data_IF_287312892949
#
_entry.id   IF_287312892949
#
_cell.length_a   1.000
_cell.length_b   1.000
_cell.length_c   1.000
_cell.angle_alpha   90.00
_cell.angle_beta   90.00
_cell.angle_gamma   90.00
#
_symmetry.space_group_name_H-M   'P 1'
#
loop_
_entity.id
_entity.type
_entity.pdbx_description
1 polymer ?
#
# COMPACT_ATOMS: atom_id res chain seq x y z
N UNK A 1 -76.00 -26.15 -35.13
CA UNK A 1 -74.99 -26.36 -34.43
C UNK A 1 -73.45 -27.18 -35.17
N UNK A 2 -72.25 -27.09 -35.23
CA UNK A 2 -71.32 -27.99 -35.96
C UNK A 2 -70.48 -28.41 -34.97
N UNK A 3 -69.98 -29.81 -35.26
CA UNK A 3 -69.36 -30.68 -34.46
C UNK A 3 -68.51 -29.58 -34.34
N UNK A 4 -67.65 -28.54 -34.77
CA UNK A 4 -66.75 -27.93 -34.37
C UNK A 4 -66.81 -26.86 -33.28
N UNK A 5 -67.70 -26.69 -32.88
CA UNK A 5 -67.87 -26.00 -31.76
C UNK A 5 -67.98 -26.20 -30.86
N UNK A 6 -68.56 -28.02 -30.95
CA UNK A 6 -68.79 -28.39 -29.14
C UNK A 6 -67.09 -29.35 -29.12
N UNK A 7 -66.51 -29.11 -29.79
CA UNK A 7 -64.87 -29.51 -29.34
C UNK A 7 -64.07 -28.74 -29.03
N UNK A 8 -64.29 -26.80 -29.73
CA UNK A 8 -63.80 -25.94 -29.43
C UNK A 8 -64.14 -25.44 -27.99
N UNK A 9 -65.93 -25.67 -27.11
CA UNK A 9 -66.04 -25.88 -26.05
C UNK A 9 -65.45 -26.72 -24.91
N UNK A 10 -65.13 -27.87 -25.90
CA UNK A 10 -64.54 -28.70 -24.60
C UNK A 10 -62.79 -28.33 -24.55
N UNK A 11 -62.38 -28.02 -24.99
CA UNK A 11 -61.13 -27.50 -25.40
C UNK A 11 -60.56 -26.12 -24.29
N UNK A 12 -61.89 -25.34 -24.67
CA UNK A 12 -61.49 -24.09 -23.92
C UNK A 12 -62.21 -24.29 -21.84
N UNK A 13 -62.93 -25.39 -22.20
CA UNK A 13 -63.11 -26.27 -20.56
C UNK A 13 -62.18 -27.20 -20.08
N UNK A 14 -61.38 -27.33 -20.47
CA UNK A 14 -60.54 -28.48 -19.99
C UNK A 14 -59.16 -27.23 -19.78
N UNK A 15 -58.68 -26.14 -20.66
CA UNK A 15 -58.18 -24.94 -20.29
C UNK A 15 -58.40 -24.19 -19.11
N UNK A 16 -59.56 -24.01 -18.85
CA UNK A 16 -59.93 -23.37 -17.72
C UNK A 16 -59.83 -24.08 -16.22
N UNK A 17 -60.27 -25.76 -16.80
CA UNK A 17 -60.13 -26.56 -15.27
C UNK A 17 -58.24 -26.83 -15.03
N UNK A 18 -57.35 -26.49 -15.97
CA UNK A 18 -56.06 -26.00 -15.73
C UNK A 18 -55.50 -24.96 -15.30
N UNK A 19 -56.46 -23.86 -15.62
CA UNK A 19 -55.64 -22.61 -14.88
C UNK A 19 -56.19 -22.27 -13.33
N UNK A 20 -57.45 -23.42 -13.15
CA UNK A 20 -58.13 -23.16 -12.04
C UNK A 20 -57.26 -24.30 -10.79
N UNK A 21 -56.50 -25.39 -11.36
CA UNK A 21 -55.76 -26.64 -10.52
C UNK A 21 -54.57 -25.75 -10.50
N UNK A 22 -53.96 -24.69 -11.42
CA UNK A 22 -52.69 -24.37 -10.86
C UNK A 22 -52.77 -22.60 -9.91
N UNK A 23 -53.60 -22.23 -9.53
CA UNK A 23 -54.06 -21.30 -8.73
C UNK A 23 -54.47 -21.03 -7.06
N UNK A 24 -54.39 -20.43 -5.84
CA UNK A 24 -53.17 -19.90 -5.73
C UNK A 24 -53.11 -20.21 -4.12
N UNK A 25 -52.08 -19.87 -2.68
CA UNK A 25 -52.16 -19.22 -1.76
C UNK A 25 -51.83 -18.41 -1.65
N UNK A 26 -52.05 -17.14 -1.04
CA UNK A 26 -51.46 -16.18 -0.36
C UNK A 26 -51.66 -16.27 0.95
N UNK A 27 -50.93 -15.75 2.12
CA UNK A 27 -49.90 -14.60 2.43
C UNK A 27 -49.12 -14.70 3.57
N UNK A 28 -48.63 -13.82 3.78
CA UNK A 28 -48.31 -13.07 5.06
C UNK A 28 -47.12 -11.91 4.82
N UNK A 29 -46.96 -10.53 4.91
CA UNK A 29 -46.41 -9.53 4.58
C UNK A 29 -44.80 -10.02 5.37
N UNK A 30 -43.51 -9.84 4.90
CA UNK A 30 -43.05 -9.11 5.24
C UNK A 30 -41.84 -8.65 4.39
N UNK A 31 -41.64 -6.98 3.56
CA UNK A 31 -40.81 -7.29 2.69
C UNK A 31 -39.39 -7.30 3.10
N UNK A 32 -38.69 -8.28 2.83
CA UNK A 32 -37.38 -8.59 2.93
C UNK A 32 -36.56 -8.41 0.94
N UNK A 33 -36.48 -7.56 0.86
CA UNK A 33 -35.60 -6.97 0.16
C UNK A 33 -34.40 -7.70 -0.54
N UNK A 34 -34.54 -8.83 -1.14
CA UNK A 34 -33.26 -9.73 -1.80
C UNK A 34 -33.15 -9.30 -2.96
N UNK A 35 -32.25 -8.09 -3.13
CA UNK A 35 -31.23 -7.71 -3.96
C UNK A 35 -30.45 -8.84 -4.19
N UNK A 36 -30.20 -9.23 -5.21
CA UNK A 36 -29.20 -10.08 -5.21
C UNK A 36 -28.04 -9.27 -5.22
N UNK A 37 -26.87 -9.30 -4.89
CA UNK A 37 -25.65 -8.69 -4.38
C UNK A 37 -24.75 -8.71 -5.83
N UNK A 38 -24.80 -8.80 -6.45
CA UNK A 38 -24.16 -8.13 -7.71
C UNK A 38 -23.30 -6.98 -6.97
N UNK A 39 -22.11 -6.92 -6.05
CA UNK A 39 -21.24 -6.14 -5.54
C UNK A 39 -20.52 -5.20 -6.84
N UNK A 40 -21.28 -4.10 -7.16
CA UNK A 40 -20.20 -3.13 -7.99
C UNK A 40 -19.69 -3.22 -7.53
N UNK A 41 -17.65 -3.57 -7.60
CA UNK A 41 -16.39 -3.06 -7.01
C UNK A 41 -16.18 -2.08 -7.53
N UNK A 42 -16.66 -0.79 -7.01
CA UNK A 42 -15.99 0.08 -8.13
C UNK A 42 -15.00 0.51 -7.31
N UNK A 43 -14.01 0.76 -8.66
CA UNK A 43 -12.52 0.85 -8.32
C UNK A 43 -12.25 2.27 -8.05
N UNK A 44 -11.69 2.91 -7.32
CA UNK A 44 -11.41 4.46 -6.33
C UNK A 44 -9.93 4.31 -6.29
N UNK A 45 -9.22 5.26 -7.02
CA UNK A 45 -8.27 5.44 -6.53
C UNK A 45 -7.55 5.96 -5.14
N UNK A 46 -6.52 5.84 -4.55
CA UNK A 46 -6.50 5.87 -3.09
C UNK A 46 -5.74 7.26 -2.57
N UNK A 47 -6.96 8.29 -1.96
CA UNK A 47 -6.66 9.37 -1.18
C UNK A 47 -5.21 9.06 -0.74
N UNK A 48 -4.18 8.72 -1.04
CA UNK A 48 -2.99 8.81 -0.04
C UNK A 48 -2.39 9.87 0.30
N UNK A 49 -3.08 10.59 1.37
CA UNK A 49 -2.02 11.28 2.08
C UNK A 49 -2.47 10.56 3.18
N UNK A 50 -2.04 9.77 3.66
CA UNK A 50 -2.10 8.69 5.12
C UNK A 50 -0.92 9.17 5.83
N UNK A 51 -0.48 10.17 6.49
CA UNK A 51 0.87 10.23 7.29
C UNK A 51 0.81 8.87 8.81
N UNK A 52 0.24 8.03 8.27
CA UNK A 52 0.40 6.96 9.39
C UNK A 52 1.22 5.75 8.79
N UNK A 53 2.47 5.57 9.29
CA UNK A 53 3.56 4.57 8.82
C UNK A 53 2.92 3.30 9.04
N UNK A 54 1.86 2.70 9.60
CA UNK A 54 1.46 1.68 10.40
C UNK A 54 1.19 0.10 9.32
N UNK A 55 1.35 0.41 7.94
CA UNK A 55 0.76 -0.42 7.01
C UNK A 55 1.58 0.00 5.61
N UNK A 56 1.96 -1.25 5.11
CA UNK A 56 3.12 -1.04 3.57
C UNK A 56 1.58 -1.35 2.73
N UNK A 57 1.69 -0.16 1.68
CA UNK A 57 0.41 0.22 1.00
C UNK A 57 0.30 -1.07 -0.66
N UNK A 58 -0.43 -1.59 -1.20
CA UNK A 58 -0.27 -2.17 -1.76
C UNK A 58 -0.11 -1.72 -3.07
N UNK A 59 1.03 -1.80 -4.14
CA UNK A 59 1.61 -1.35 -5.02
C UNK A 59 0.17 -1.71 -6.46
N UNK A 60 -0.15 -0.57 -7.63
CA UNK A 60 -1.18 -0.83 -8.21
C UNK A 60 -0.57 -1.87 -9.20
N UNK A 61 -1.30 -2.71 -9.51
CA UNK A 61 -1.17 -3.85 -10.58
C UNK A 61 -0.65 -3.47 -11.69
N UNK A 62 -1.67 -2.60 -12.45
CA UNK A 62 -1.89 -1.80 -13.27
C UNK A 62 -1.09 -0.66 -13.40
N UNK A 63 0.12 -0.49 -14.48
CA UNK A 63 1.11 0.45 -14.66
C UNK A 63 0.09 1.80 -15.39
N UNK A 64 -1.25 1.76 -15.84
CA UNK A 64 -2.46 2.94 -16.34
C UNK A 64 -3.02 3.17 -15.07
N UNK A 65 -3.59 2.65 -14.11
CA UNK A 65 -3.93 2.57 -13.05
C UNK A 65 -2.85 3.59 -12.13
N UNK A 66 -1.30 2.89 -11.72
CA UNK A 66 -0.60 3.82 -11.21
C UNK A 66 -0.37 5.12 -11.86
N UNK A 67 -0.32 5.47 -12.82
CA UNK A 67 0.30 6.53 -13.63
C UNK A 67 -1.35 7.73 -13.68
N UNK A 68 -2.58 7.04 -13.22
CA UNK A 68 -3.61 7.41 -12.56
C UNK A 68 -3.37 8.24 -11.20
N UNK A 69 -3.16 7.52 -10.23
CA UNK A 69 -2.52 7.80 -8.90
C UNK A 69 -1.82 8.81 -8.73
N UNK A 70 -0.64 8.29 -9.19
CA UNK A 70 0.95 9.15 -9.72
C UNK A 70 -0.05 10.94 -9.56
N UNK A 71 -0.32 10.93 -10.90
CA UNK A 71 -0.82 12.27 -11.52
C UNK A 71 -1.86 12.91 -10.24
N UNK A 72 -2.63 12.02 -9.94
CA UNK A 72 -3.13 12.30 -8.41
C UNK A 72 -2.55 12.98 -7.47
N UNK A 73 -1.95 12.21 -6.81
CA UNK A 73 -0.99 12.55 -5.79
C UNK A 73 0.19 13.66 -6.18
N UNK A 74 0.54 13.70 -7.14
CA UNK A 74 1.17 15.28 -7.98
C UNK A 74 0.26 15.97 -7.23
N UNK A 75 -0.49 16.08 -7.87
CA UNK A 75 -2.08 17.74 -8.14
C UNK A 75 -1.89 17.75 -6.39
N UNK A 76 -2.12 17.13 -5.73
CA UNK A 76 -2.69 16.65 -3.96
C UNK A 76 -1.77 17.01 -3.35
N UNK A 77 -0.15 16.75 -3.50
CA UNK A 77 1.07 17.42 -3.39
C UNK A 77 1.51 19.03 -3.67
N UNK A 78 0.95 19.07 -4.88
CA UNK A 78 1.46 20.94 -5.33
C UNK A 78 0.29 21.61 -4.67
N UNK A 79 -0.88 21.24 -4.47
CA UNK A 79 -2.18 22.16 -3.60
C UNK A 79 -1.36 22.48 -2.19
N UNK A 80 -1.12 21.07 -1.74
CA UNK A 80 -0.81 21.37 -0.62
C UNK A 80 0.98 22.18 -0.09
N UNK A 81 2.14 21.84 -0.93
CA UNK A 81 3.22 22.69 -0.86
C UNK A 81 2.64 24.06 -1.18
N UNK A 82 1.75 24.45 -2.24
CA UNK A 82 1.69 25.99 -2.40
C UNK A 82 0.83 26.77 -1.01
N UNK A 83 -0.16 25.85 -0.27
CA UNK A 83 -0.92 26.34 0.79
C UNK A 83 -0.04 26.39 2.05
N UNK A 84 1.15 26.13 2.05
CA UNK A 84 2.05 25.61 3.46
C UNK A 84 3.40 26.89 3.35
N UNK A 85 3.59 26.49 1.88
CA UNK A 85 5.28 27.43 1.52
C UNK A 85 4.81 29.60 0.51
N UNK A 86 3.47 29.49 0.28
CA UNK A 86 3.03 30.57 0.24
C UNK A 86 1.48 30.99 0.09
N UNK A 87 1.12 30.91 1.72
CA UNK A 87 -0.13 31.10 2.26
C UNK A 87 -1.06 32.34 1.28
N UNK A 88 -0.22 33.47 1.51
CA UNK A 88 -0.58 34.82 0.50
C UNK A 88 -1.83 34.56 -0.75
N UNK A 89 -0.86 33.60 -1.33
CA UNK A 89 -1.59 32.91 -2.77
C UNK A 89 -2.54 32.50 -2.50
N UNK A 90 -2.76 31.52 -1.21
CA UNK A 90 -4.45 31.18 -1.09
C UNK A 90 -5.96 31.97 -0.49
N UNK A 91 -4.90 33.11 0.30
CA UNK A 91 -5.74 34.14 0.41
C UNK A 91 -6.21 34.76 -0.23
N UNK A 92 -6.17 35.09 -1.22
CA UNK A 92 -6.92 35.92 -2.69
C UNK A 92 -7.93 34.63 -3.31
N UNK A 93 -7.56 33.75 -3.55
CA UNK A 93 -8.86 32.75 -4.22
C UNK A 93 -10.34 33.07 -3.32
N UNK A 94 -9.91 32.85 -1.96
CA UNK A 94 -10.83 32.40 -1.03
C UNK A 94 -12.05 34.17 -1.21
N UNK A 95 -11.62 35.24 -1.41
CA UNK A 95 -12.21 36.38 -1.33
C UNK A 95 -12.64 37.24 -2.64
N UNK A 96 -12.62 36.02 -3.68
CA UNK A 96 -13.05 36.35 -5.01
C UNK A 96 -14.83 35.52 -4.85
N UNK A 97 -14.98 34.83 -4.21
CA UNK A 97 -16.45 34.62 -4.13
C UNK A 97 -17.46 35.05 -2.99
N UNK A 98 -16.91 36.25 -2.96
CA UNK A 98 -17.95 36.70 -1.90
C UNK A 98 -17.99 38.75 -1.76
N UNK A 99 -17.66 39.26 -3.61
CA UNK A 99 -18.25 40.37 -3.62
C UNK A 99 -18.21 40.84 -4.91
N UNK A 100 -19.35 40.78 -5.48
CA UNK A 100 -20.03 41.34 -6.50
C UNK A 100 -19.74 43.09 -6.98
N UNK A 101 -18.35 43.05 -7.88
CA UNK A 101 -18.21 44.41 -7.90
C UNK A 101 -16.84 44.33 -9.13
N UNK A 102 -17.76 44.51 -10.64
CA UNK A 102 -16.68 44.10 -11.95
C UNK A 102 -15.87 44.96 -11.86
N UNK A 103 -14.85 44.37 -12.41
CA UNK A 103 -13.45 45.06 -13.11
C UNK A 103 -12.56 43.99 -13.50
N UNK A 104 -11.75 44.51 -14.65
CA UNK A 104 -11.71 43.89 -15.95
C UNK A 104 -10.87 42.80 -16.10
N UNK A 105 -10.88 41.58 -16.99
CA UNK A 105 -10.28 40.61 -17.46
C UNK A 105 -8.76 40.74 -17.08
N UNK A 106 -8.43 40.00 -16.44
CA UNK A 106 -6.50 39.82 -16.68
C UNK A 106 -6.38 38.42 -17.25
N UNK A 107 -5.44 38.07 -18.39
CA UNK A 107 -5.49 37.16 -19.28
C UNK A 107 -4.50 35.90 -18.68
N UNK A 108 -5.09 34.70 -18.28
CA UNK A 108 -4.09 33.92 -17.77
C UNK A 108 -3.86 33.04 -16.67
N UNK A 109 -4.85 32.55 -16.26
CA UNK A 109 -5.06 32.06 -15.24
C UNK A 109 -5.67 30.68 -15.55
N UNK A 110 -4.60 29.46 -15.71
CA UNK A 110 -5.00 28.06 -16.49
C UNK A 110 -6.31 27.70 -15.05
N UNK A 111 -7.06 27.41 -15.79
CA UNK A 111 -8.08 26.25 -15.08
C UNK A 111 -7.53 25.80 -13.95
N UNK A 112 -7.54 25.58 -12.38
CA UNK A 112 -7.60 24.97 -11.40
C UNK A 112 -8.18 23.49 -12.43
N UNK A 113 -6.87 22.53 -11.79
CA UNK A 113 -7.87 21.14 -12.31
C UNK A 113 -8.74 20.72 -11.08
N UNK A 114 -9.96 21.29 -11.26
CA UNK A 114 -10.83 21.25 -9.86
C UNK A 114 -11.80 20.33 -9.89
N UNK A 115 -11.33 19.27 -9.28
CA UNK A 115 -12.38 17.90 -8.97
C UNK A 115 -12.79 17.17 -10.37
N UNK A 116 -13.48 17.76 -11.58
CA UNK A 116 -13.57 17.35 -12.73
C UNK A 116 -12.60 16.26 -13.21
N UNK A 117 -11.23 16.20 -13.33
CA UNK A 117 -10.19 15.51 -13.39
C UNK A 117 -9.96 14.42 -12.76
N UNK A 118 -10.66 14.32 -11.58
CA UNK A 118 -10.47 13.40 -10.35
C UNK A 118 -12.29 12.43 -10.67
N UNK A 119 -12.96 12.85 -10.52
CA UNK A 119 -14.39 12.54 -10.94
C UNK A 119 -14.10 12.04 -12.54
N UNK A 120 -13.36 12.02 -13.49
CA UNK A 120 -13.12 11.63 -14.50
C UNK A 120 -12.29 10.59 -14.96
N UNK A 121 -11.46 10.82 -13.99
CA UNK A 121 -10.54 8.85 -13.53
C UNK A 121 -11.11 8.27 -12.92
N UNK A 122 -11.63 8.17 -11.66
CA UNK A 122 -12.66 7.29 -11.31
C UNK A 122 -13.66 6.96 -12.19
N UNK A 123 -14.87 7.83 -13.06
CA UNK A 123 -15.65 7.57 -13.50
C UNK A 123 -15.06 6.95 -14.76
N UNK A 124 -13.55 7.14 -15.07
CA UNK A 124 -12.83 6.31 -16.66
C UNK A 124 -12.72 4.83 -16.22
N UNK A 125 -12.25 4.51 -14.75
CA UNK A 125 -12.01 3.10 -14.18
C UNK A 125 -13.47 2.34 -14.49
N UNK A 126 -14.76 3.07 -13.78
CA UNK A 126 -15.70 2.33 -13.39
C UNK A 126 -16.35 2.40 -14.99
N UNK A 127 -16.31 2.80 -16.27
CA UNK A 127 -17.11 2.72 -17.39
C UNK A 127 -16.32 1.33 -17.89
N UNK A 128 -17.00 0.56 -18.31
CA UNK A 128 -16.53 -1.09 -18.39
C UNK A 128 -16.18 -0.47 -20.25
N UNK A 129 -16.98 0.90 -21.34
CA UNK A 129 -17.07 0.99 -22.48
C UNK A 129 -14.94 1.72 -22.31
N UNK A 130 -14.82 2.13 -21.60
CA UNK A 130 -13.62 3.20 -21.69
C UNK A 130 -12.87 2.39 -20.52
N UNK A 131 -12.69 1.41 -19.79
CA UNK A 131 -11.86 0.81 -18.71
C UNK A 131 -12.29 -0.42 -18.67
N UNK A 132 -11.55 -1.47 -19.84
CA UNK A 132 -12.32 -3.11 -19.55
C UNK A 132 -11.12 -3.88 -18.87
N UNK A 133 -11.14 -4.04 -17.18
CA UNK A 133 -10.41 -4.60 -16.34
C UNK A 133 -9.92 -6.12 -17.23
N UNK A 134 -10.79 -6.98 -17.87
CA UNK A 134 -10.65 -7.99 -18.63
C UNK A 134 -9.21 -7.74 -19.92
N UNK A 135 -9.67 -7.02 -21.10
CA UNK A 135 -8.47 -6.63 -21.55
C UNK A 135 -7.35 -5.74 -21.24
N UNK A 136 -7.26 -5.05 -19.90
CA UNK A 136 -6.31 -4.64 -19.72
C UNK A 136 -5.53 -6.28 -19.15
N UNK A 137 -5.75 -6.91 -18.61
CA UNK A 137 -5.39 -8.05 -18.15
C UNK A 137 -4.73 -9.10 -19.30
N UNK A 138 -5.65 -9.22 -20.09
CA UNK A 138 -4.80 -9.92 -22.00
C UNK A 138 -3.84 -9.01 -22.32
N UNK A 139 -3.73 -7.67 -22.09
CA UNK A 139 -2.57 -6.68 -22.31
C UNK A 139 -1.23 -7.02 -21.69
N UNK A 140 -1.59 -6.89 -20.66
CA UNK A 140 -0.58 -7.41 -19.59
C UNK A 140 -0.30 -8.55 -19.03
N UNK A 141 -0.55 -9.92 -19.20
CA UNK A 141 -0.64 -11.20 -19.22
C UNK A 141 1.11 -11.06 -19.69
N UNK A 142 1.29 -11.08 -21.28
CA UNK A 142 2.57 -11.52 -21.78
C UNK A 142 3.81 -10.66 -21.23
N UNK A 143 3.88 -9.68 -20.49
CA UNK A 143 4.61 -8.15 -20.13
C UNK A 143 4.72 -9.07 -18.62
N UNK A 144 4.00 -10.14 -18.43
CA UNK A 144 4.70 -10.69 -16.67
C UNK A 144 4.62 -12.32 -17.06
N UNK A 145 4.63 -12.94 -17.70
CA UNK A 145 5.21 -14.53 -18.30
C UNK A 145 6.20 -14.05 -19.09
N UNK A 146 7.21 -14.00 -18.58
CA UNK A 146 8.81 -13.90 -19.21
C UNK A 146 9.82 -14.98 -18.67
N UNK A 147 9.49 -15.50 -17.78
CA UNK A 147 10.43 -15.69 -16.79
C UNK A 147 10.37 -17.25 -16.47
N UNK A 148 10.15 -18.41 -17.11
CA UNK A 148 10.11 -18.10 -18.60
C UNK A 148 8.97 -17.90 -19.08
N UNK A 149 8.73 -17.63 -20.38
CA UNK A 149 7.52 -16.94 -21.19
C UNK A 149 6.46 -18.63 -21.63
N UNK A 150 6.11 -19.08 -21.04
CA UNK A 150 5.33 -20.61 -21.19
C UNK A 150 3.97 -20.59 -21.11
N UNK A 151 3.20 -19.25 -20.57
CA UNK A 151 1.74 -19.22 -20.28
C UNK A 151 1.38 -19.53 -19.07
N UNK A 152 2.08 -19.28 -18.14
CA UNK A 152 1.86 -19.46 -16.92
C UNK A 152 2.46 -18.23 -16.08
N UNK A 153 2.08 -17.45 -15.16
CA UNK A 153 2.23 -16.18 -14.36
C UNK A 153 2.64 -16.88 -13.19
N UNK A 154 3.43 -17.37 -12.52
CA UNK A 154 4.68 -17.78 -11.77
C UNK A 154 4.45 -16.86 -10.25
N UNK A 155 4.14 -17.02 -8.93
CA UNK A 155 4.76 -15.93 -7.85
C UNK A 155 5.83 -15.34 -8.23
N UNK A 156 7.32 -15.66 -8.86
CA UNK A 156 8.15 -15.30 -8.80
C UNK A 156 8.05 -14.31 -10.00
N UNK A 157 7.34 -14.08 -10.89
CA UNK A 157 7.28 -13.24 -11.85
C UNK A 157 6.07 -12.28 -11.35
N UNK A 158 5.14 -12.53 -10.51
CA UNK A 158 4.13 -11.37 -9.80
C UNK A 158 4.79 -10.77 -9.04
N UNK A 159 5.48 -11.40 -8.26
CA UNK A 159 7.09 -10.78 -7.30
C UNK A 159 7.16 -9.62 -7.84
N UNK A 160 8.56 -10.12 -9.40
CA UNK A 160 9.65 -9.27 -9.90
C UNK A 160 8.45 -7.83 -10.58
N UNK A 161 7.03 -7.99 -11.20
CA UNK A 161 6.39 -7.47 -11.53
C UNK A 161 6.36 -6.13 -10.59
N UNK A 162 5.42 -6.77 -8.98
CA UNK A 162 5.10 -6.00 -7.87
C UNK A 162 6.59 -5.20 -7.73
N UNK A 163 7.49 -5.88 -7.52
CA UNK A 163 8.71 -4.80 -7.30
C UNK A 163 9.21 -3.74 -8.33
N UNK A 164 9.01 -3.96 -9.76
CA UNK A 164 9.00 -3.14 -10.36
C UNK A 164 8.58 -1.77 -10.51
N UNK A 165 7.12 -2.51 -10.09
CA UNK A 165 5.81 -1.07 -9.80
C UNK A 165 6.14 -0.14 -8.88
N UNK A 166 6.78 -1.34 -7.70
CA UNK A 166 7.01 -0.42 -6.17
C UNK A 166 8.43 0.40 -6.65
N UNK A 167 9.71 0.43 -7.52
CA UNK A 167 10.90 0.63 -7.07
C UNK A 167 10.27 2.03 -8.14
N UNK A 168 9.06 2.10 -9.23
CA UNK A 168 8.72 3.61 -9.80
C UNK A 168 8.49 4.56 -9.21
N UNK A 169 7.29 4.13 -8.22
CA UNK A 169 6.26 4.80 -7.36
C UNK A 169 7.37 5.46 -6.20
N UNK A 170 7.94 4.70 -5.44
CA UNK A 170 9.03 4.63 -4.47
C UNK A 170 9.95 6.39 -5.06
N UNK A 171 10.91 6.12 -6.26
CA UNK A 171 11.40 6.95 -6.83
C UNK A 171 11.20 7.80 -7.21
N UNK A 172 9.60 8.06 -7.87
CA UNK A 172 8.99 9.04 -7.97
C UNK A 172 8.53 9.96 -6.67
N UNK A 173 8.15 9.20 -5.95
CA UNK A 173 8.08 9.72 -4.31
C UNK A 173 9.53 11.06 -4.01
N UNK A 174 10.48 9.76 -4.09
CA UNK A 174 11.64 10.19 -3.78
C UNK A 174 11.88 11.51 -4.79
N UNK A 175 12.17 11.48 -5.67
CA UNK A 175 12.43 12.72 -7.06
C UNK A 175 11.69 14.09 -6.19
N UNK A 176 10.17 13.96 -5.78
CA UNK A 176 9.37 14.96 -5.59
C UNK A 176 9.96 15.10 -4.15
N UNK A 177 10.34 14.97 -3.25
CA UNK A 177 11.09 15.20 -2.02
C UNK A 177 12.08 16.11 -1.98
N UNK A 178 13.10 15.14 -3.36
CA UNK A 178 14.33 15.66 -3.25
C UNK A 178 13.70 17.62 -4.10
N UNK A 179 13.44 17.51 -4.73
CA UNK A 179 12.97 18.89 -5.46
C UNK A 179 12.37 19.98 -3.88
N UNK A 180 11.92 19.67 -2.90
CA UNK A 180 12.01 20.16 -1.82
C UNK A 180 12.85 20.67 -1.16
N UNK A 181 13.98 19.66 -1.05
CA UNK A 181 15.07 19.57 -0.41
C UNK A 181 16.45 20.30 -1.17
N UNK A 182 16.80 20.17 -1.99
CA UNK A 182 17.69 20.63 -2.99
C UNK A 182 16.89 22.40 -3.76
N UNK A 183 17.48 23.01 -2.91
CA UNK A 183 17.64 24.45 -2.86
C UNK A 183 18.36 25.21 -4.05
N UNK A 184 19.54 24.82 -3.90
CA UNK A 184 20.32 24.78 -4.90
C UNK A 184 20.45 24.38 -6.51
N UNK A 185 19.30 23.60 -7.04
CA UNK A 185 19.15 23.10 -7.92
C UNK A 185 20.51 22.07 -8.82
N UNK A 186 21.35 22.06 -7.96
CA UNK A 186 22.12 20.98 -8.62
C UNK A 186 21.98 19.49 -9.12
N UNK A 187 20.63 18.68 -8.61
CA UNK A 187 20.15 17.48 -8.55
C UNK A 187 20.61 16.75 -7.79
N UNK A 188 21.12 17.46 -6.54
CA UNK A 188 21.99 16.80 -5.03
C UNK A 188 20.93 17.31 -3.90
N UNK A 189 21.21 16.88 -2.84
CA UNK A 189 21.02 17.11 -1.65
C UNK A 189 22.35 16.86 -0.78
N UNK A 190 23.11 18.10 -0.03
CA UNK A 190 23.74 18.05 0.92
C UNK A 190 23.18 18.27 2.26
N UNK A 191 23.88 17.97 3.26
CA UNK A 191 23.23 17.64 4.83
C UNK A 191 23.09 18.95 5.12
N UNK A 192 22.91 19.85 4.44
CA UNK A 192 22.43 21.66 4.95
C UNK A 192 21.54 21.88 4.74
N UNK A 193 20.75 21.23 3.33
CA UNK A 193 19.63 21.02 2.67
C UNK A 193 18.73 20.48 3.12
N UNK A 194 18.95 19.32 3.98
CA UNK A 194 18.08 18.23 4.79
C UNK A 194 17.65 18.81 6.11
N UNK A 195 17.16 19.69 6.53
CA UNK A 195 17.11 20.24 7.71
C UNK A 195 16.44 19.38 8.34
N UNK A 196 16.98 19.43 10.06
CA UNK A 196 16.01 18.52 10.80
C UNK A 196 14.53 19.12 10.29
N UNK A 197 13.44 17.81 10.96
CA UNK A 197 12.02 18.47 10.98
C UNK A 197 11.75 19.19 11.88
N UNK A 198 10.78 19.59 11.87
CA UNK A 198 10.15 21.20 12.65
C UNK A 198 9.73 20.37 14.25
N UNK A 199 9.55 19.66 14.28
CA UNK A 199 9.28 19.23 15.70
C UNK A 199 10.79 18.42 16.57
N UNK A 200 12.35 18.34 15.88
CA UNK A 200 13.11 18.30 16.15
C UNK A 200 13.75 20.28 17.20
N UNK A 201 13.55 21.06 15.56
CA UNK A 201 13.90 22.38 15.28
C UNK A 201 13.08 22.96 17.01
N UNK A 202 12.16 22.35 17.67
CA UNK A 202 11.00 23.51 18.22
C UNK A 202 10.75 22.13 19.61
N UNK A 203 11.84 21.60 20.06
CA UNK A 203 11.86 20.59 21.41
C UNK A 203 13.62 20.88 22.28
N UNK A 204 12.70 21.15 23.34
CA UNK A 204 13.92 20.77 24.16
C UNK A 204 14.75 19.32 24.24
N UNK A 205 15.72 19.35 24.35
CA UNK A 205 17.05 18.40 24.51
C UNK A 205 16.04 16.95 24.94
N UNK A 206 14.91 16.68 25.60
CA UNK A 206 14.81 15.84 26.21
C UNK A 206 13.27 15.15 26.00
N UNK A 207 12.68 15.76 24.46
CA UNK A 207 11.56 15.67 23.98
C UNK A 207 11.49 13.86 23.58
N UNK A 208 10.12 13.34 23.77
CA UNK A 208 10.34 12.11 22.93
C UNK A 208 10.73 12.46 21.43
N UNK A 209 11.09 11.33 20.68
CA UNK A 209 11.40 11.55 19.02
C UNK A 209 12.85 12.23 18.92
N UNK A 210 13.54 13.42 19.96
CA UNK A 210 14.77 13.89 19.34
C UNK A 210 16.01 12.84 19.79
N UNK A 211 15.82 12.02 20.10
CA UNK A 211 16.73 10.28 19.65
C UNK A 211 16.70 9.67 18.53
N UNK A 212 15.48 10.58 17.84
CA UNK A 212 15.42 9.25 16.67
C UNK A 212 16.58 10.00 15.50
N UNK A 213 17.29 8.84 15.17
CA UNK A 213 18.64 8.70 14.25
C UNK A 213 18.71 9.28 12.86
N UNK A 214 17.50 9.53 12.47
CA UNK A 214 17.14 9.32 11.42
C UNK A 214 17.55 10.75 9.99
N UNK A 215 17.22 11.55 10.88
CA UNK A 215 17.92 12.87 10.77
C UNK A 215 19.59 13.47 10.69
N UNK A 216 20.18 12.81 11.75
CA UNK A 216 21.29 12.44 12.13
C UNK A 216 22.81 12.78 11.15
N UNK A 217 23.30 13.53 11.47
CA UNK A 217 24.77 13.46 10.00
C UNK A 217 25.70 11.79 9.79
N UNK A 218 24.99 10.85 10.71
CA UNK A 218 25.83 9.82 10.47
C UNK A 218 24.59 8.78 9.74
N UNK A 219 23.01 9.01 9.81
CA UNK A 219 22.08 8.53 8.98
C UNK A 219 22.50 8.97 7.45
N UNK A 220 22.77 9.98 6.91
CA UNK A 220 23.16 10.39 5.75
C UNK A 220 24.59 10.33 5.12
N UNK A 221 25.42 10.04 6.38
CA UNK A 221 27.02 9.95 5.76
C UNK A 221 26.73 8.43 5.67
N UNK A 222 26.28 7.81 6.25
CA UNK A 222 26.01 6.24 6.05
C UNK A 222 25.16 5.84 4.24
N UNK A 223 24.46 6.87 4.01
CA UNK A 223 23.65 7.01 2.79
C UNK A 223 24.45 7.34 1.60
N UNK A 224 25.20 7.95 1.95
CA UNK A 224 26.78 8.80 0.92
C UNK A 224 27.56 7.67 1.16
N UNK A 225 27.39 6.95 -0.54
CA UNK A 225 28.04 5.44 -0.69
C UNK A 225 29.30 6.08 -1.40
N UNK A 226 29.35 7.04 -1.86
CA UNK A 226 30.43 7.52 -2.78
C UNK A 226 31.22 8.79 -1.68
N UNK A 227 30.97 8.93 -0.79
CA UNK A 227 32.01 9.84 0.18
C UNK A 227 31.75 11.01 -0.36
N UNK A 228 31.50 11.86 -1.09
CA UNK A 228 31.31 13.24 -1.80
C UNK A 228 30.22 14.14 -0.89
N UNK A 229 29.74 14.01 0.11
CA UNK A 229 28.72 14.72 0.94
C UNK A 229 27.97 15.06 0.48
N UNK A 230 27.38 14.37 -0.25
CA UNK A 230 26.14 14.83 -1.55
C UNK A 230 25.28 13.70 -1.69
N UNK A 231 23.61 13.44 -1.48
CA UNK A 231 23.08 12.44 -1.79
C UNK A 231 22.54 13.08 -3.06
N UNK A 232 23.17 12.19 -4.26
CA UNK A 232 22.53 11.68 -5.69
C UNK A 232 20.68 11.21 -5.87
N UNK A 233 19.84 11.10 -6.58
CA UNK A 233 18.73 10.49 -6.47
C UNK A 233 19.02 9.01 -5.42
N UNK A 234 19.63 7.98 -5.97
CA UNK A 234 19.59 6.61 -5.45
C UNK A 234 20.22 6.71 -4.13
N UNK A 235 21.64 7.66 -3.97
CA UNK A 235 21.58 7.47 -2.10
C UNK A 235 19.92 8.68 -1.38
N UNK A 236 19.73 9.31 -1.84
CA UNK A 236 18.55 9.79 -1.44
C UNK A 236 17.52 8.87 -0.99
N UNK A 237 17.33 7.95 -2.04
CA UNK A 237 16.11 6.88 -2.59
C UNK A 237 16.27 5.65 -0.84
N UNK A 238 17.52 5.93 -1.01
CA UNK A 238 18.30 4.70 0.02
C UNK A 238 18.18 5.56 1.10
N UNK A 239 18.72 6.54 1.41
CA UNK A 239 18.27 7.19 2.84
C UNK A 239 16.67 7.62 3.27
N UNK A 240 15.81 7.32 2.15
CA UNK A 240 14.42 7.64 2.97
C UNK A 240 13.95 6.24 2.83
N UNK A 241 14.41 5.32 2.06
CA UNK A 241 14.03 4.10 2.12
C UNK A 241 14.81 2.95 2.79
N UNK A 242 15.58 2.64 3.92
CA UNK A 242 17.10 2.40 4.44
C UNK A 242 16.41 0.36 4.35
N UNK A 243 15.67 0.18 4.73
CA UNK A 243 15.31 -1.18 4.39
C UNK A 243 15.34 -1.85 3.34
N UNK A 244 15.38 -0.97 2.27
CA UNK A 244 15.46 -1.56 0.95
C UNK A 244 16.58 -1.29 0.23
N UNK A 245 17.50 -0.52 1.05
CA UNK A 245 19.21 -0.81 0.49
C UNK A 245 19.83 -1.84 0.08
N UNK A 246 20.85 -1.86 -0.81
CA UNK A 246 21.77 -2.43 -0.76
C UNK A 246 23.18 -2.37 0.12
N UNK A 247 23.26 -0.65 0.15
CA UNK A 247 24.64 -0.04 0.79
C UNK A 247 24.81 -0.67 1.97
N UNK A 248 25.69 -1.38 2.21
CA UNK A 248 26.35 -2.13 3.26
C UNK A 248 26.35 -1.37 4.85
N UNK A 249 27.14 0.16 4.26
CA UNK A 249 27.34 1.18 5.81
C UNK A 249 25.81 1.76 6.17
N UNK A 250 24.71 1.73 5.32
CA UNK A 250 23.41 2.20 5.31
C UNK A 250 22.87 1.09 6.44
N UNK A 251 22.67 -0.45 5.83
CA UNK A 251 22.64 -1.78 6.36
C UNK A 251 22.53 -1.60 8.17
N UNK A 252 24.20 -1.53 8.23
CA UNK A 252 24.98 -1.74 9.35
C UNK A 252 24.40 -0.30 10.16
N UNK A 253 24.24 0.93 9.89
CA UNK A 253 23.59 1.89 10.56
C UNK A 253 21.94 1.82 11.10
N UNK A 254 21.28 0.83 10.56
CA UNK A 254 19.83 0.66 10.76
C UNK A 254 20.11 -0.28 11.53
N UNK A 255 20.87 -1.31 11.87
CA UNK A 255 21.11 -2.14 13.08
C UNK A 255 21.94 -1.43 14.39
N UNK A 256 22.90 -0.24 14.03
CA UNK A 256 22.91 0.50 15.38
C UNK A 256 21.68 1.16 15.85
N UNK A 257 20.80 1.85 14.91
CA UNK A 257 20.23 2.56 15.24
C UNK A 257 18.27 1.39 16.54
N UNK A 258 18.64 0.32 15.82
CA UNK A 258 17.84 -0.63 16.38
C UNK A 258 18.51 -1.21 18.22
N UNK A 259 19.98 -1.16 18.16
CA UNK A 259 20.57 -1.34 19.34
C UNK A 259 19.96 0.08 20.18
N UNK A 260 20.31 1.11 19.30
CA UNK A 260 20.22 2.27 20.45
C UNK A 260 18.67 2.55 20.88
N UNK A 261 17.47 2.19 20.29
CA UNK A 261 16.31 1.97 20.37
C UNK A 261 16.13 1.09 21.38
N UNK A 262 16.83 -0.45 21.66
CA UNK A 262 16.18 -1.62 22.27
C UNK A 262 17.01 -1.21 24.01
N UNK A 263 18.02 -1.23 23.38
CA UNK A 263 18.89 -0.48 24.53
C UNK A 263 18.28 0.10 25.63
N UNK A 264 18.00 -0.47 26.43
CA UNK A 264 17.41 0.36 27.80
C UNK A 264 18.29 0.63 29.17
N UNK A 265 19.21 0.27 28.84
CA UNK A 265 20.16 -0.04 30.22
C UNK A 265 21.72 1.03 29.62
N UNK A 266 21.77 1.49 28.16
CA UNK A 266 22.89 2.06 27.62
C UNK A 266 23.99 1.36 27.76
N UNK A 267 24.29 -0.08 27.34
CA UNK A 267 25.64 -0.18 27.67
C UNK A 267 26.11 -0.66 26.12
N UNK A 268 25.21 -0.21 25.00
CA UNK A 268 25.61 0.17 23.80
C UNK A 268 25.14 -1.73 22.65
N UNK A 269 24.78 -2.61 24.01
CA UNK A 269 24.66 -3.58 23.03
C UNK A 269 22.98 -4.05 23.47
N UNK A 270 22.66 -5.17 23.24
CA UNK A 270 21.48 -6.00 22.99
C UNK A 270 21.49 -7.15 23.82
N UNK A 271 20.67 -6.87 25.39
CA UNK A 271 20.73 -8.13 26.34
C UNK A 271 19.59 -9.30 26.19
N UNK A 272 19.81 -10.47 26.35
CA UNK A 272 18.59 -11.42 26.00
C UNK A 272 17.19 -11.40 26.44
N UNK A 273 16.77 -9.76 27.64
CA UNK A 273 15.73 -9.94 28.25
C UNK A 273 15.66 -8.54 27.08
N UNK A 274 16.24 -7.82 26.54
CA UNK A 274 15.87 -6.66 25.58
C UNK A 274 15.73 -7.18 24.28
N UNK A 275 16.49 -8.48 23.75
CA UNK A 275 16.14 -8.70 22.87
C UNK A 275 14.52 -9.87 22.67
N UNK A 276 14.27 -10.31 23.94
CA UNK A 276 13.26 -10.97 24.24
C UNK A 276 11.85 -10.31 24.47
N UNK A 277 11.57 -8.99 25.42
CA UNK A 277 10.42 -8.61 24.89
C UNK A 277 10.26 -7.01 24.16
N UNK A 278 11.65 -7.08 22.97
CA UNK A 278 11.40 -5.57 21.89
C UNK A 278 12.05 -6.69 20.51
N UNK A 279 12.61 -7.54 20.35
CA UNK A 279 12.91 -8.33 18.40
C UNK A 279 12.34 -9.66 18.66
N UNK A 280 12.18 -10.29 19.51
CA UNK A 280 11.46 -11.24 19.14
C UNK A 280 10.52 -11.84 18.69
N UNK A 281 9.19 -11.57 18.88
CA UNK A 281 8.02 -11.02 18.44
C UNK A 281 8.16 -11.21 16.77
N UNK A 282 8.86 -9.89 16.62
CA UNK A 282 9.46 -9.41 15.07
C UNK A 282 9.97 -10.35 13.98
N UNK A 283 10.97 -11.22 14.79
CA UNK A 283 11.77 -12.38 13.91
C UNK A 283 11.06 -13.54 14.41
N UNK A 284 10.03 -13.60 14.79
CA UNK A 284 9.71 -15.34 15.21
C UNK A 284 8.18 -15.51 13.70
N UNK A 285 7.41 -13.99 13.86
CA UNK A 285 6.46 -14.16 13.57
C UNK A 285 6.95 -14.21 11.59
N UNK A 286 8.17 -14.04 11.42
CA UNK A 286 8.86 -14.59 9.93
C UNK A 286 9.05 -16.16 9.51
N UNK A 287 8.20 -17.19 10.65
CA UNK A 287 8.95 -18.36 9.79
C UNK A 287 7.73 -19.35 10.32
N UNK A 288 6.81 -18.67 10.65
CA UNK A 288 4.98 -19.54 11.29
C UNK A 288 4.17 -18.47 10.39
N UNK A 289 3.73 -19.29 9.03
CA UNK A 289 2.73 -18.82 8.60
C UNK A 289 1.43 -19.17 8.99
N UNK A 290 0.91 -18.72 10.40
CA UNK A 290 0.08 -19.47 10.86
C UNK A 290 -0.55 -18.26 11.30
N UNK A 291 -1.05 -17.03 10.29
CA UNK A 291 -2.22 -15.78 11.11
C UNK A 291 -3.56 -15.73 12.33
N UNK A 292 -2.81 -17.13 13.13
CA UNK A 292 -4.09 -16.83 14.43
C UNK A 292 -3.29 -17.57 15.51
N UNK A 293 -2.13 -16.61 16.36
CA UNK A 293 -1.41 -16.41 17.26
C UNK A 293 -1.60 -15.43 17.89
N UNK A 294 -2.50 -15.03 18.75
CA UNK A 294 -2.92 -14.29 19.72
C UNK A 294 -2.39 -14.89 21.08
N UNK A 295 -1.44 -14.96 21.14
CA UNK A 295 -0.80 -15.19 22.39
C UNK A 295 -0.30 -13.99 23.13
N UNK A 296 -1.05 -13.45 24.75
CA UNK A 296 -0.71 -12.72 25.62
C UNK A 296 1.08 -13.04 25.79
N UNK A 297 1.81 -11.71 25.73
CA UNK A 297 2.85 -11.53 26.15
C UNK A 297 3.40 -12.56 27.41
N UNK A 298 2.73 -12.50 27.93
CA UNK A 298 3.08 -13.57 29.42
C UNK A 298 3.42 -14.97 28.99
N UNK A 299 2.98 -15.61 27.82
CA UNK A 299 3.57 -17.23 27.91
C UNK A 299 4.32 -17.30 26.83
N UNK A 300 4.97 -16.44 26.06
CA UNK A 300 6.16 -16.47 24.73
C UNK A 300 7.08 -17.40 25.29
N UNK A 301 7.50 -18.98 25.39
CA UNK A 301 8.27 -19.59 25.59
C UNK A 301 9.56 -19.31 25.34
N UNK A 302 10.24 -19.07 26.34
CA UNK A 302 12.02 -18.57 26.36
C UNK A 302 12.61 -19.34 25.44
N UNK A 303 12.20 -20.89 25.33
CA UNK A 303 13.00 -21.92 24.98
C UNK A 303 13.12 -21.29 23.40
N UNK A 304 12.74 -21.17 22.34
CA UNK A 304 12.81 -20.57 20.81
C UNK A 304 13.62 -19.11 21.01
N UNK A 305 13.69 -18.20 21.88
CA UNK A 305 14.10 -16.98 22.17
C UNK A 305 15.47 -17.54 22.25
N UNK A 306 15.88 -18.38 23.28
CA UNK A 306 17.11 -18.13 23.45
C UNK A 306 18.26 -19.22 22.59
N UNK A 307 17.41 -20.07 21.35
CA UNK A 307 17.86 -20.74 20.38
C UNK A 307 18.52 -19.74 19.38
N UNK A 308 17.54 -18.55 19.52
CA UNK A 308 17.43 -17.48 17.89
C UNK A 308 18.76 -16.70 18.64
N UNK A 309 18.83 -16.55 19.94
CA UNK A 309 19.81 -15.47 20.45
C UNK A 309 20.91 -15.76 20.43
N UNK A 310 21.17 -17.14 21.00
CA UNK A 310 22.37 -18.18 20.49
C UNK A 310 22.95 -18.54 19.45
N UNK A 311 21.73 -17.49 18.42
CA UNK A 311 22.29 -18.49 17.41
C UNK A 311 22.69 -17.10 16.48
N UNK A 312 22.49 -15.88 16.89
CA UNK A 312 22.97 -14.53 16.34
C UNK A 312 24.19 -14.17 17.53
N UNK A 313 24.35 -14.81 18.69
CA UNK A 313 25.32 -14.10 19.53
C UNK A 313 26.32 -15.15 19.13
N UNK A 314 27.59 -14.53 17.67
CA UNK A 314 28.23 -15.78 17.48
C UNK A 314 30.11 -15.65 18.45
N UNK A 315 30.06 -14.35 18.95
CA UNK A 315 31.00 -14.12 20.15
C UNK A 315 30.44 -14.56 21.55
N UNK A 316 29.23 -15.30 21.45
CA UNK A 316 29.41 -15.80 23.12
C UNK A 316 29.63 -15.07 24.40
N UNK A 317 29.66 -13.96 24.01
CA UNK A 317 29.92 -12.44 24.79
C UNK A 317 28.31 -12.41 25.89
N UNK A 318 27.02 -13.20 25.57
CA UNK A 318 26.06 -13.15 26.01
C UNK A 318 24.64 -11.77 25.94
N UNK A 319 25.45 -10.86 24.55
CA UNK A 319 25.15 -9.87 24.35
C UNK A 319 24.82 -9.84 22.64
N UNK A 320 23.60 -9.10 21.74
CA UNK A 320 24.00 -9.10 20.70
C UNK A 320 24.35 -7.40 20.24
N UNK A 321 25.36 -7.51 19.31
CA UNK A 321 26.03 -6.23 18.67
C UNK A 321 24.89 -5.97 17.52
N UNK A 322 25.65 -4.48 17.03
CA UNK A 322 24.92 -4.31 15.78
C UNK A 322 25.26 -5.42 14.17
N UNK A 323 26.45 -5.47 14.44
CA UNK A 323 27.07 -6.56 13.15
C UNK A 323 26.42 -8.05 13.21
N UNK A 324 25.71 -8.45 14.82
CA UNK A 324 25.19 -9.83 15.03
C UNK A 324 23.64 -9.52 14.61
N UNK A 325 22.92 -8.35 14.38
CA UNK A 325 21.71 -8.13 13.79
C UNK A 325 21.79 -8.33 12.51
N UNK A 326 22.81 -7.81 11.41
CA UNK A 326 22.81 -7.63 10.13
C UNK A 326 22.02 -8.74 9.43
N UNK A 327 21.79 -10.25 10.06
CA UNK A 327 21.35 -11.73 9.73
C UNK A 327 19.92 -11.81 9.21
N UNK A 328 19.54 -10.46 10.70
CA UNK A 328 17.97 -10.61 11.05
C UNK A 328 17.45 -9.10 10.24
N UNK A 329 18.15 -8.10 10.12
CA UNK A 329 17.39 -6.82 9.85
C UNK A 329 16.53 -6.36 8.79
N UNK A 330 16.62 -7.77 7.59
CA UNK A 330 15.34 -7.71 6.95
C UNK A 330 14.21 -8.81 7.40
N UNK A 331 13.70 -8.81 8.70
CA UNK A 331 13.28 -9.35 9.64
C UNK A 331 12.40 -8.45 10.41
N UNK A 332 13.46 -7.45 10.51
CA UNK A 332 13.00 -6.62 11.64
C UNK A 332 12.28 -5.47 10.86
N UNK A 333 13.10 -4.54 9.71
CA UNK A 333 12.49 -3.98 8.30
C UNK A 333 12.49 -4.66 7.19
N UNK A 334 11.29 -5.52 6.96
CA UNK A 334 10.94 -5.89 5.84
C UNK A 334 11.21 -5.45 4.52
N UNK A 335 11.47 -5.93 3.32
CA UNK A 335 12.39 -4.97 2.50
C UNK A 335 10.70 -4.78 1.22
N UNK A 336 11.23 -4.36 0.08
CA UNK A 336 9.64 -4.46 -0.80
C UNK A 336 9.77 -5.59 -1.44
N UNK A 337 10.63 -6.29 -1.42
CA UNK A 337 10.52 -7.80 -2.18
C UNK A 337 9.36 -8.53 -1.20
N UNK A 338 9.92 -8.61 -0.26
CA UNK A 338 8.74 -9.06 1.12
C UNK A 338 7.50 -8.66 0.60
N UNK A 339 7.01 -7.46 0.78
CA UNK A 339 5.81 -7.22 0.84
C UNK A 339 5.28 -7.50 -0.93
N UNK A 340 6.03 -7.31 -1.81
CA UNK A 340 6.00 -7.74 -3.20
C UNK A 340 5.53 -9.16 -3.52
N UNK A 341 6.27 -10.06 -2.70
CA UNK A 341 5.84 -11.38 -2.47
C UNK A 341 4.68 -11.72 -1.92
N UNK A 342 4.06 -11.44 -0.86
CA UNK A 342 2.87 -11.38 0.31
C UNK A 342 1.77 -10.82 -0.58
N UNK A 343 1.73 -9.28 -1.62
CA UNK A 343 0.46 -9.52 -2.60
C UNK A 343 0.42 -10.43 -3.84
N UNK A 344 1.79 -11.02 -4.45
CA UNK A 344 1.74 -12.24 -5.22
C UNK A 344 0.85 -12.81 -4.84
N UNK A 345 1.74 -13.52 -3.60
CA UNK A 345 0.83 -14.87 -2.81
C UNK A 345 -0.58 -14.80 -2.39
N UNK A 346 -1.12 -13.40 -2.52
CA UNK A 346 -2.09 -12.85 -1.89
C UNK A 346 -3.19 -13.42 -3.51
N UNK A 347 -2.51 -12.74 -4.46
CA UNK A 347 -2.84 -12.97 -5.78
C UNK A 347 -3.49 -14.45 -6.28
N UNK A 348 -2.59 -14.99 -6.20
CA UNK A 348 -2.21 -16.19 -6.58
C UNK A 348 -3.30 -17.41 -5.51
N UNK A 349 -3.43 -16.95 -4.14
CA UNK A 349 -4.44 -17.62 -3.53
C UNK A 349 -6.23 -17.12 -3.54
N UNK A 350 -6.10 -15.91 -4.49
CA UNK A 350 -7.35 -16.00 -4.98
C UNK A 350 -7.94 -16.22 -6.38
N UNK A 351 -6.90 -16.35 -7.07
CA UNK A 351 -6.93 -16.32 -8.42
C UNK A 351 -6.64 -18.03 -9.46
N UNK A 352 -5.87 -18.44 -8.41
CA UNK A 352 -5.63 -19.96 -8.98
C UNK A 352 -7.13 -21.04 -8.11
N UNK A 353 -7.39 -21.39 -9.06
CA UNK A 353 -8.77 -21.79 -9.50
C UNK A 353 -8.00 -23.58 -9.24
N UNK A 354 -7.37 -23.94 -10.33
CA UNK A 354 -6.91 -25.40 -10.01
C UNK A 354 -5.89 -25.61 -8.96
N UNK A 355 -5.28 -24.78 -8.45
CA UNK A 355 -4.37 -24.62 -7.40
C UNK A 355 -3.11 -25.53 -7.78
N UNK A 356 -2.19 -25.19 -8.75
CA UNK A 356 -1.16 -25.63 -9.73
C UNK A 356 -0.23 -24.67 -9.01
N UNK A 357 -0.66 -23.58 -8.46
CA UNK A 357 0.25 -22.72 -7.39
C UNK A 357 1.03 -21.41 -8.52
N UNK A 358 0.11 -21.33 -9.90
CA UNK A 358 0.29 -20.50 -11.06
C UNK A 358 -0.73 -20.18 -11.79
N UNK A 359 -0.52 -19.34 -12.24
CA UNK A 359 -2.30 -19.00 -12.89
C UNK A 359 -1.65 -18.36 -14.65
N UNK A 360 -3.23 -19.12 -15.35
CA UNK A 360 -3.08 -18.91 -16.46
C UNK A 360 -4.23 -17.82 -16.97
N UNK A 361 -4.01 -17.45 -18.15
CA UNK A 361 -4.46 -15.74 -18.52
C UNK A 361 -6.10 -16.20 -18.29
N UNK A 362 -6.50 -17.47 -18.68
CA UNK A 362 -7.83 -18.22 -18.14
C UNK A 362 -8.33 -17.34 -16.70
N UNK A 363 -8.02 -17.73 -15.53
CA UNK A 363 -7.27 -17.47 -14.54
C UNK A 363 -7.73 -16.63 -13.97
N UNK A 364 -6.69 -15.46 -14.88
CA UNK A 364 -6.35 -13.97 -14.54
C UNK A 364 -8.07 -13.40 -14.85
N UNK A 365 -8.03 -13.86 -15.65
CA UNK A 365 -9.89 -13.38 -15.99
C UNK A 365 -11.05 -13.26 -15.97
N UNK A 366 -11.02 -15.13 -14.83
CA UNK A 366 -11.87 -15.39 -14.34
C UNK A 366 -11.99 -14.56 -13.27
N UNK A 367 -10.80 -14.35 -12.28
CA UNK A 367 -11.22 -13.32 -10.84
C UNK A 367 -10.12 -11.91 -11.33
N UNK A 368 -10.73 -10.96 -12.02
CA UNK A 368 -10.15 -9.69 -12.73
C UNK A 368 -9.74 -9.16 -11.87
N UNK A 369 -10.83 -8.83 -10.59
CA UNK A 369 -10.60 -7.74 -9.40
C UNK A 369 -9.69 -8.09 -8.38
N UNK A 370 -9.02 -9.19 -8.29
CA UNK A 370 -8.14 -9.83 -7.42
C UNK A 370 -7.07 -8.64 -8.38
N UNK A 371 -6.72 -8.29 -9.10
CA UNK A 371 -5.35 -8.22 -9.74
C UNK A 371 -5.61 -6.42 -9.15
N UNK A 372 -6.83 -6.14 -9.08
CA UNK A 372 -6.87 -4.59 -8.50
C UNK A 372 -7.43 -4.39 -7.09
N UNK A 373 -7.26 -5.53 -6.34
CA UNK A 373 -7.40 -5.33 -5.08
C UNK A 373 -6.62 -3.65 -4.15
N UNK A 374 -5.76 -3.68 -4.24
CA UNK A 374 -4.87 -1.98 -4.33
C UNK A 374 -5.85 -0.85 -4.39
N UNK A 375 -6.92 -1.17 -5.30
CA UNK A 375 -7.49 -0.03 -5.62
C UNK A 375 -9.06 0.19 -5.02
N UNK A 376 -9.66 -0.80 -4.29
CA UNK A 376 -10.65 -0.83 -4.19
C UNK A 376 -11.21 -0.44 -2.49
N UNK A 377 -12.12 0.21 -2.70
CA UNK A 377 -13.13 0.58 -2.00
C UNK A 377 -13.00 -0.42 -0.11
N UNK A 378 -12.21 -0.05 0.66
CA UNK A 378 -12.64 -1.15 1.68
C UNK A 378 -13.70 -0.26 2.71
N UNK A 379 -14.02 0.96 2.13
CA UNK A 379 -14.44 1.73 3.43
C UNK A 379 -16.31 0.75 3.30
N UNK A 380 -16.94 0.18 2.84
CA UNK A 380 -17.98 -0.83 2.81
C UNK A 380 -17.61 -1.83 3.58
N UNK A 381 -16.76 -2.68 4.16
CA UNK A 381 -16.25 -3.27 4.74
C UNK A 381 -16.21 -3.24 6.58
N UNK A 382 -16.80 -2.00 6.54
CA UNK A 382 -17.49 -1.97 8.35
C UNK A 382 -17.99 -3.18 8.73
N UNK A 383 -17.22 -4.30 9.25
CA UNK A 383 -17.34 -5.26 10.14
C UNK A 383 -16.07 -5.85 10.76
N UNK A 384 -15.61 -4.85 12.14
CA UNK A 384 -15.24 -5.66 12.79
C UNK A 384 -13.53 -6.42 12.80
N UNK A 385 -12.66 -5.99 11.96
CA UNK A 385 -11.17 -6.31 12.67
C UNK A 385 -10.77 -4.88 13.13
N UNK A 386 -10.72 -5.16 15.14
CA UNK A 386 -10.10 -4.40 16.14
C UNK A 386 -8.81 -3.62 15.85
N UNK A 387 -9.27 -2.48 15.65
CA UNK A 387 -8.42 -1.37 16.34
C UNK A 387 -7.51 -1.79 17.10
N UNK A 388 -6.25 -1.84 16.40
CA UNK A 388 -4.91 -1.72 17.75
C UNK A 388 -3.49 -0.41 17.39
N UNK A 389 -4.17 0.51 18.30
CA UNK A 389 -3.20 1.81 18.16
C UNK A 389 -1.69 0.89 18.66
N UNK A 390 -0.92 0.87 17.89
CA UNK A 390 0.68 0.17 18.20
C UNK A 390 1.18 1.00 17.64
N UNK A 391 1.99 2.14 18.19
CA UNK A 391 2.96 2.83 17.83
C UNK A 391 3.13 3.48 19.35
N UNK A 392 3.88 3.09 19.89
CA UNK A 392 4.52 3.63 21.64
C UNK A 392 6.03 3.15 21.60
#
# INVERSE_FOLDING_TARGET
MSKASVILYITVGILVLFLISYSPKKKSDHDHHHGGHNQHHRLKLRSSFNFKPTRHDPVPFDPLVADMERRREDKEWERQYIEHSHPELVSHSQKETTSGAGHEHAPGHESQPEWEDFMDAEDYLNNEEKFNVTDRLILLFPKIDVSPADGFVTESELTEWTMQSAAKEVIHRTQRDMDVHDRNKDGFISFSEYEPPSWVRNSDNNSFGYDMGWWKEEHFNASDANGDGLLNLTEFNDFLHPADTKNPNLLLWLCKEEVRERDSDKDGKISFEEFFHGLFDTVRNYEEDNHNSTHPYHDLPEGPAKQLFSQLDKNDDGYLSDVELLPIISKIHPDERYYAKQQADYIISQADSDKDGRLTLAEMIEHPYVFYSAIFDEDDTDDDYGYHDEFR
#
